data_IF_045582731533
#
_entry.id   IF_045582731533
#
_cell.length_a   1.000
_cell.length_b   1.000
_cell.length_c   1.000
_cell.angle_alpha   90.00
_cell.angle_beta   90.00
_cell.angle_gamma   90.00
#
_symmetry.space_group_name_H-M   'P 1'
#
loop_
_entity.id
_entity.type
_entity.pdbx_description
1 polymer ?
#
# COMPACT_ATOMS: atom_id res chain seq x y z
N UNK A 1 -16.50 30.98 -8.27
CA UNK A 1 -16.12 31.37 -6.97
C UNK A 1 -16.72 30.06 -6.61
N UNK A 2 -16.46 28.47 -5.84
CA UNK A 2 -16.45 27.69 -5.73
C UNK A 2 -16.92 27.74 -4.12
N UNK A 3 -18.10 27.66 -3.52
CA UNK A 3 -18.47 27.77 -1.80
C UNK A 3 -17.92 26.97 -1.16
N UNK A 4 -17.63 27.53 0.17
CA UNK A 4 -17.06 27.31 1.05
C UNK A 4 -18.00 26.11 2.21
N UNK A 5 -17.52 24.74 1.78
CA UNK A 5 -18.79 24.00 2.15
C UNK A 5 -17.74 23.69 4.00
N UNK A 6 -18.33 23.34 5.12
CA UNK A 6 -18.12 22.89 6.22
C UNK A 6 -18.11 21.31 6.94
N UNK A 7 -17.64 20.81 7.34
CA UNK A 7 -17.97 19.31 8.28
C UNK A 7 -17.42 19.69 9.27
N UNK A 8 -17.79 18.92 10.33
CA UNK A 8 -17.31 18.53 11.90
C UNK A 8 -16.84 17.10 11.55
N UNK A 9 -15.41 17.20 11.90
CA UNK A 9 -14.40 15.68 12.30
C UNK A 9 -14.06 15.73 13.96
N UNK A 10 -14.09 14.31 14.39
CA UNK A 10 -13.67 14.34 15.60
C UNK A 10 -12.53 13.19 15.11
N UNK A 11 -11.61 13.03 15.73
CA UNK A 11 -10.41 12.64 16.32
C UNK A 11 -10.50 11.31 16.63
N UNK A 12 -9.29 10.30 16.53
CA UNK A 12 -9.40 8.88 17.23
C UNK A 12 -10.82 8.09 17.39
N UNK A 13 -11.56 8.24 16.53
CA UNK A 13 -12.90 7.40 16.67
C UNK A 13 -12.45 6.20 15.68
N UNK A 14 -13.38 4.92 16.29
CA UNK A 14 -12.93 3.67 15.78
C UNK A 14 -14.34 2.59 15.07
N UNK A 15 -15.37 3.75 15.41
CA UNK A 15 -16.75 3.00 14.98
C UNK A 15 -17.38 4.05 14.53
N UNK A 16 -18.45 3.67 13.66
CA UNK A 16 -19.18 4.92 13.16
C UNK A 16 -20.09 5.18 14.24
N UNK A 17 -21.14 4.62 14.26
CA UNK A 17 -22.23 4.43 15.43
C UNK A 17 -21.10 5.48 16.24
N UNK A 18 -20.74 5.64 16.88
CA UNK A 18 -19.88 6.95 18.08
C UNK A 18 -19.95 8.18 17.38
N UNK A 19 -19.90 7.95 15.91
CA UNK A 19 -19.86 9.47 15.27
C UNK A 19 -21.24 9.59 14.99
N UNK A 20 -22.03 8.94 15.12
CA UNK A 20 -23.93 9.00 15.06
C UNK A 20 -24.36 9.33 16.44
N UNK A 21 -23.78 8.95 17.71
CA UNK A 21 -24.39 9.74 18.73
C UNK A 21 -23.08 10.62 19.03
N UNK A 22 -23.02 11.61 18.77
CA UNK A 22 -22.29 12.56 18.90
C UNK A 22 -21.75 12.89 20.37
N UNK A 23 -21.16 12.20 20.80
CA UNK A 23 -20.24 11.77 22.42
C UNK A 23 -19.31 11.96 22.22
N UNK A 24 -18.57 12.62 21.20
CA UNK A 24 -17.23 12.42 20.86
C UNK A 24 -16.79 14.43 20.82
N UNK A 25 -15.80 14.93 21.00
CA UNK A 25 -15.43 16.00 20.49
C UNK A 25 -15.39 16.46 19.03
N UNK A 26 -16.15 17.07 18.45
CA UNK A 26 -15.89 17.44 17.25
C UNK A 26 -15.33 19.02 16.91
N UNK A 27 -14.64 18.72 15.90
CA UNK A 27 -13.71 20.18 15.46
C UNK A 27 -14.39 20.59 14.26
N UNK A 28 -14.87 21.96 13.87
CA UNK A 28 -15.17 21.81 12.85
C UNK A 28 -14.35 22.39 11.50
N UNK A 29 -14.42 22.73 10.36
CA UNK A 29 -13.12 23.28 9.22
C UNK A 29 -14.33 22.68 8.00
N UNK A 30 -13.27 23.96 7.29
CA UNK A 30 -13.54 23.92 6.11
C UNK A 30 -13.30 22.21 5.01
N UNK A 31 -14.45 21.93 4.02
CA UNK A 31 -14.44 20.71 3.84
C UNK A 31 -13.65 20.52 1.93
N UNK A 32 -12.84 19.75 2.13
CA UNK A 32 -12.71 19.76 0.44
C UNK A 32 -12.49 18.24 -0.20
N UNK A 33 -13.33 17.42 -0.68
CA UNK A 33 -13.24 16.01 -1.15
C UNK A 33 -12.31 15.72 -2.16
N UNK A 34 -11.43 14.96 -1.91
CA UNK A 34 -10.23 15.35 -2.72
C UNK A 34 -10.51 13.89 -3.88
N UNK A 35 -11.51 12.97 -3.10
CA UNK A 35 -11.57 11.67 -3.90
C UNK A 35 -12.81 11.24 -3.54
N UNK A 36 -14.04 10.14 -4.13
CA UNK A 36 -15.03 9.36 -3.63
C UNK A 36 -14.21 8.05 -3.74
N UNK A 37 -14.55 7.56 -2.54
CA UNK A 37 -14.45 5.91 -2.60
C UNK A 37 -15.91 5.13 -2.50
N UNK A 38 -16.24 4.50 -3.63
CA UNK A 38 -17.61 3.67 -3.79
C UNK A 38 -17.20 2.18 -3.11
N UNK A 39 -17.50 2.04 -1.91
CA UNK A 39 -17.55 0.05 -2.14
C UNK A 39 -19.06 -0.18 -1.91
N UNK A 40 -19.07 -1.83 -1.31
CA UNK A 40 -20.09 -2.53 -1.63
C UNK A 40 -20.91 -2.03 -0.21
N UNK A 41 -21.71 -2.43 -0.04
CA UNK A 41 -22.53 -2.27 1.08
C UNK A 41 -22.29 -2.79 1.99
N UNK A 42 -21.34 -4.46 2.16
CA UNK A 42 -20.98 -5.26 3.06
C UNK A 42 -19.83 -4.99 3.08
N UNK A 43 -18.85 -4.14 2.71
CA UNK A 43 -17.76 -3.64 3.05
C UNK A 43 -17.86 -2.22 3.53
N UNK A 44 -18.72 -1.47 3.18
CA UNK A 44 -19.35 0.01 3.95
C UNK A 44 -19.29 -0.70 5.48
N UNK A 45 -20.29 -1.70 5.59
CA UNK A 45 -20.65 -1.92 6.93
C UNK A 45 -19.69 -2.54 7.71
N UNK A 46 -18.88 -3.62 7.16
CA UNK A 46 -17.02 -3.39 7.77
C UNK A 46 -16.30 -2.46 8.30
N UNK A 47 -16.14 -1.46 7.52
CA UNK A 47 -15.16 -0.79 7.68
C UNK A 47 -16.21 0.35 8.31
N UNK A 48 -17.85 0.56 8.62
CA UNK A 48 -18.16 1.24 9.60
C UNK A 48 -18.12 0.99 10.64
N UNK A 49 -18.10 -0.61 11.53
CA UNK A 49 -17.92 -1.25 12.50
C UNK A 49 -16.28 -1.14 13.27
N UNK A 50 -15.60 -1.26 11.96
CA UNK A 50 -13.59 -0.85 12.97
C UNK A 50 -13.25 -0.06 12.06
N UNK A 51 -12.70 0.85 11.93
CA UNK A 51 -12.06 2.19 11.29
C UNK A 51 -10.57 2.41 11.38
N UNK A 52 -9.91 1.73 10.99
CA UNK A 52 -8.44 1.18 11.18
C UNK A 52 -7.53 2.29 10.44
N UNK A 53 -6.63 2.98 11.08
CA UNK A 53 -5.26 3.69 10.14
C UNK A 53 -4.82 2.65 8.70
N UNK A 54 -5.05 1.09 9.29
CA UNK A 54 -4.28 0.16 8.63
C UNK A 54 -4.81 -0.50 7.17
N UNK A 55 -6.25 0.22 6.89
CA UNK A 55 -6.73 0.07 5.65
C UNK A 55 -5.92 0.32 4.71
N UNK A 56 -5.27 -0.41 3.52
CA UNK A 56 -4.62 -0.36 2.94
C UNK A 56 -4.99 1.19 1.66
N UNK A 57 -6.07 1.47 1.46
CA UNK A 57 -6.82 2.57 0.74
C UNK A 57 -6.87 3.77 1.23
N UNK A 58 -6.31 3.38 2.62
CA UNK A 58 -5.89 4.92 3.40
C UNK A 58 -4.58 5.55 3.24
N UNK A 59 -3.68 4.76 2.98
CA UNK A 59 -2.50 4.64 3.40
C UNK A 59 -2.21 5.07 1.16
N UNK A 60 -2.42 4.07 0.52
CA UNK A 60 -2.58 4.59 -1.04
C UNK A 60 -3.03 6.37 -1.45
N UNK A 61 -3.94 6.48 -0.75
CA UNK A 61 -4.78 8.01 -0.99
C UNK A 61 -3.97 8.82 0.53
N UNK A 62 -3.05 8.92 1.01
CA UNK A 62 -2.07 9.25 1.73
C UNK A 62 -2.13 11.05 1.38
N UNK A 63 -1.21 10.91 0.71
CA UNK A 63 -1.28 12.21 -0.50
C UNK A 63 -2.15 13.23 -0.38
N UNK A 64 -3.77 12.91 -0.83
CA UNK A 64 -4.42 13.92 -0.64
C UNK A 64 -5.61 14.06 0.65
N UNK A 65 -4.74 13.71 1.80
CA UNK A 65 -5.19 13.58 3.05
C UNK A 65 -4.78 15.11 3.86
N UNK A 66 -4.89 15.65 4.23
CA UNK A 66 -5.10 16.36 5.31
C UNK A 66 -5.98 17.68 6.24
N UNK A 67 -5.59 16.91 7.74
CA UNK A 67 -6.22 17.55 8.11
C UNK A 67 -5.48 18.58 9.31
N UNK A 68 -6.29 19.89 9.55
CA UNK A 68 -6.13 20.36 10.34
C UNK A 68 -7.51 21.58 10.76
N UNK A 69 -7.53 21.24 11.88
CA UNK A 69 -8.61 21.39 12.81
C UNK A 69 -9.07 22.77 12.52
N UNK A 70 -9.81 23.01 12.62
CA UNK A 70 -10.33 24.83 12.54
C UNK A 70 -9.90 25.30 11.25
N UNK A 71 -9.51 24.86 10.85
CA UNK A 71 -8.95 24.84 9.50
C UNK A 71 -9.48 24.20 8.32
N UNK A 72 -8.85 23.87 7.30
CA UNK A 72 -8.94 23.16 5.84
C UNK A 72 -8.77 21.37 6.39
N UNK A 73 -9.54 20.42 5.69
CA UNK A 73 -9.63 19.31 5.47
C UNK A 73 -9.86 18.82 4.24
N UNK A 74 -8.80 18.51 3.84
CA UNK A 74 -8.94 17.47 2.62
C UNK A 74 -9.01 15.97 2.95
N UNK A 75 -10.25 15.59 2.55
CA UNK A 75 -10.55 14.51 2.59
C UNK A 75 -11.12 13.06 1.61
N UNK A 76 -11.20 12.16 1.91
CA UNK A 76 -11.78 11.06 0.74
C UNK A 76 -13.50 11.09 1.80
N UNK A 77 -14.15 10.78 1.05
CA UNK A 77 -15.52 10.32 1.21
C UNK A 77 -16.05 9.17 0.49
N UNK A 78 -15.84 8.37 1.46
CA UNK A 78 -16.06 6.93 1.61
C UNK A 78 -17.79 6.34 1.23
N UNK A 79 -18.40 6.27 0.64
CA UNK A 79 -20.00 5.87 0.79
C UNK A 79 -20.37 4.46 -0.06
N UNK A 80 -21.27 3.50 0.08
CA UNK A 80 -21.53 2.42 -0.25
C UNK A 80 -22.50 3.02 -1.44
N UNK A 81 -22.19 1.86 -2.56
CA UNK A 81 -23.67 1.99 -3.88
C UNK A 81 -25.03 2.30 -3.38
N UNK A 82 -25.79 3.14 -3.79
CA UNK A 82 -27.78 3.19 -3.61
C UNK A 82 -27.63 4.02 -2.07
N UNK A 83 -26.85 4.33 -1.51
CA UNK A 83 -26.96 4.76 0.12
C UNK A 83 -26.80 6.40 -0.31
N UNK A 84 -27.18 7.57 0.57
CA UNK A 84 -27.19 8.64 0.57
C UNK A 84 -26.22 9.20 2.17
N UNK A 85 -25.65 8.42 2.97
CA UNK A 85 -24.61 8.27 3.72
C UNK A 85 -23.57 8.72 3.32
N UNK A 86 -22.74 9.27 3.76
CA UNK A 86 -20.94 8.95 3.78
C UNK A 86 -20.25 9.36 4.78
N UNK A 87 -19.14 8.67 5.03
CA UNK A 87 -18.34 9.01 5.83
C UNK A 87 -17.09 9.80 4.98
N UNK A 88 -16.43 10.80 6.19
CA UNK A 88 -15.45 11.56 5.69
C UNK A 88 -14.80 11.04 6.56
N UNK A 89 -13.34 11.00 5.34
CA UNK A 89 -11.79 10.76 6.21
C UNK A 89 -10.97 11.44 5.97
N UNK A 90 -10.07 11.88 7.00
CA UNK A 90 -8.96 12.60 6.51
C UNK A 90 -7.81 12.29 7.81
N UNK A 91 -6.48 12.97 7.41
CA UNK A 91 -5.68 12.64 8.39
C UNK A 91 -4.56 13.71 8.48
N UNK A 92 -3.83 13.78 9.54
CA UNK A 92 -2.77 14.34 9.86
C UNK A 92 -2.25 13.40 10.88
N UNK A 93 -0.40 13.56 10.13
CA UNK A 93 0.37 12.33 11.31
C UNK A 93 0.22 11.03 10.99
N UNK A 94 -0.24 10.10 12.27
CA UNK A 94 -1.04 9.41 12.50
C UNK A 94 -2.33 9.26 13.42
N UNK A 95 -3.14 10.23 13.04
CA UNK A 95 -4.67 10.15 13.89
C UNK A 95 -5.39 10.55 12.62
N UNK A 96 -6.52 9.62 12.60
CA UNK A 96 -7.19 9.58 11.50
C UNK A 96 -8.61 10.77 12.10
N UNK A 97 -9.10 11.91 11.34
CA UNK A 97 -10.26 12.53 11.29
C UNK A 97 -11.63 11.87 10.99
N UNK A 98 -12.73 11.67 11.57
CA UNK A 98 -13.47 11.36 10.36
C UNK A 98 -14.88 12.37 10.66
N UNK A 99 -15.59 12.39 9.76
CA UNK A 99 -16.96 12.79 9.71
C UNK A 99 -17.81 12.56 9.21
N UNK A 100 -18.82 12.77 9.26
CA UNK A 100 -20.57 11.78 8.48
C UNK A 100 -21.33 12.86 8.08
N UNK A 101 -21.92 12.44 7.47
CA UNK A 101 -22.81 13.17 6.41
C UNK A 101 -24.38 12.24 6.15
N UNK A 102 -25.41 12.69 5.90
CA UNK A 102 -26.79 11.96 5.85
C UNK A 102 -26.61 11.99 4.03
N UNK A 103 -26.06 12.64 3.65
CA UNK A 103 -26.57 13.21 2.20
C UNK A 103 -25.48 13.64 1.33
N UNK A 104 -24.69 12.98 0.63
CA UNK A 104 -23.62 13.37 -0.44
C UNK A 104 -23.98 14.19 -1.36
N UNK A 105 -25.30 13.96 -1.49
CA UNK A 105 -25.63 15.46 -2.47
C UNK A 105 -25.81 16.73 -2.74
N UNK A 106 -25.30 16.96 -1.14
CA UNK A 106 -24.69 18.44 -0.41
C UNK A 106 -23.96 18.63 -0.46
N UNK A 107 -23.08 18.02 -1.18
CA UNK A 107 -21.76 18.01 -1.21
C UNK A 107 -21.18 18.18 -2.48
N UNK A 108 -20.31 19.67 -2.88
CA UNK A 108 -20.29 19.68 -4.12
C UNK A 108 -19.20 18.60 -4.46
N UNK A 109 -19.09 17.83 -5.62
CA UNK A 109 -18.39 16.62 -5.77
C UNK A 109 -17.78 17.30 -7.20
N UNK A 110 -18.41 18.19 -8.25
CA UNK A 110 -17.68 18.28 -9.85
C UNK A 110 -16.29 18.09 -9.86
N UNK A 111 -15.92 17.26 -10.71
CA UNK A 111 -14.66 17.00 -10.95
C UNK A 111 -13.93 15.68 -9.81
N UNK A 112 -14.75 15.62 -8.90
CA UNK A 112 -14.05 14.90 -7.99
C UNK A 112 -13.96 13.83 -8.49
N UNK A 113 -12.75 13.08 -8.07
CA UNK A 113 -12.34 11.77 -9.03
C UNK A 113 -13.09 10.61 -7.99
N UNK A 114 -13.77 9.40 -8.59
CA UNK A 114 -14.73 8.45 -8.08
C UNK A 114 -14.29 7.11 -8.63
N UNK A 115 -13.60 6.39 -7.27
CA UNK A 115 -13.51 4.81 -7.40
C UNK A 115 -13.97 4.12 -6.97
N UNK A 116 -13.99 2.94 -7.33
CA UNK A 116 -15.01 2.07 -6.98
C UNK A 116 -13.88 0.64 -6.43
N UNK A 117 -13.85 0.25 -5.52
CA UNK A 117 -13.06 -0.82 -4.91
C UNK A 117 -13.74 -1.72 -3.82
N UNK A 118 -13.08 -3.06 -3.91
CA UNK A 118 -13.22 -4.32 -2.92
C UNK A 118 -12.37 -3.29 -1.46
N UNK A 119 -12.86 -3.68 -0.28
CA UNK A 119 -12.33 -3.41 0.74
C UNK A 119 -11.69 -4.29 1.17
N UNK A 120 -9.93 -4.42 1.08
CA UNK A 120 -8.86 -5.24 1.96
C UNK A 120 -9.21 -5.05 3.18
N UNK A 121 -9.20 -6.48 4.24
CA UNK A 121 -8.81 -5.98 5.29
C UNK A 121 -7.61 -5.46 5.57
N UNK A 122 -7.46 -4.37 7.08
CA UNK A 122 -6.17 -4.08 7.52
C UNK A 122 -4.96 -4.77 7.46
N UNK A 123 -3.95 -4.01 7.11
CA UNK A 123 -2.74 -5.13 6.76
C UNK A 123 -1.67 -3.85 7.17
N UNK A 124 -1.02 -4.74 8.20
CA UNK A 124 0.33 -3.82 8.41
C UNK A 124 1.25 -3.74 8.02
N UNK A 125 1.62 -2.95 6.97
CA UNK A 125 2.60 -3.37 5.57
C UNK A 125 3.93 -2.93 6.29
N UNK A 126 4.97 -3.88 6.05
CA UNK A 126 6.61 -3.69 6.02
C UNK A 126 6.69 -2.65 4.94
N UNK A 127 7.04 -1.40 5.57
CA UNK A 127 7.47 -0.21 5.38
C UNK A 127 8.80 -0.22 5.17
N UNK A 128 9.98 -0.78 6.28
CA UNK A 128 10.83 -0.37 6.61
C UNK A 128 11.99 -2.00 6.53
N UNK A 129 12.85 -1.92 6.33
CA UNK A 129 13.90 -3.24 6.29
C UNK A 129 15.16 -2.70 6.53
N UNK A 130 16.03 -3.68 6.53
CA UNK A 130 17.25 -3.84 7.06
C UNK A 130 18.05 -4.34 6.22
N UNK A 131 18.78 -3.54 5.28
CA UNK A 131 19.42 -3.66 3.86
C UNK A 131 21.31 -3.97 4.96
N UNK A 132 21.81 -5.22 4.40
CA UNK A 132 23.11 -5.76 4.44
C UNK A 132 24.08 -5.75 3.29
N UNK A 133 24.93 -4.52 3.30
CA UNK A 133 26.08 -4.71 2.56
C UNK A 133 26.72 -5.83 2.32
N UNK A 134 27.11 -6.23 0.88
CA UNK A 134 27.40 -7.40 -0.08
C UNK A 134 27.05 -8.87 0.93
N UNK A 135 25.93 -9.05 0.99
CA UNK A 135 25.54 -10.34 1.42
C UNK A 135 25.90 -11.83 0.82
N UNK A 136 26.98 -12.53 1.28
CA UNK A 136 26.87 -13.74 0.12
C UNK A 136 26.14 -15.13 0.50
N UNK A 137 25.25 -15.00 1.43
CA UNK A 137 24.19 -15.69 1.50
C UNK A 137 22.75 -15.29 2.08
N UNK A 138 22.21 -16.17 2.33
CA UNK A 138 20.61 -15.71 3.16
C UNK A 138 20.54 -15.76 4.49
N UNK A 139 21.69 -16.57 4.98
CA UNK A 139 21.57 -15.87 6.58
C UNK A 139 22.29 -15.24 6.98
N UNK A 140 23.33 -14.26 5.72
CA UNK A 140 23.28 -12.51 5.96
C UNK A 140 22.64 -11.94 6.56
N UNK A 141 21.37 -12.04 6.10
CA UNK A 141 20.22 -11.01 5.68
C UNK A 141 18.67 -11.30 6.71
N UNK A 142 18.81 -12.87 6.96
CA UNK A 142 18.11 -13.12 8.14
C UNK A 142 18.59 -12.55 9.58
N UNK A 143 17.05 -12.35 9.84
CA UNK A 143 17.33 -11.84 11.72
C UNK A 143 17.94 -12.41 12.63
N UNK A 144 17.70 -13.90 12.17
CA UNK A 144 18.14 -14.83 12.95
C UNK A 144 19.78 -15.60 13.56
N UNK A 145 20.78 -14.72 12.66
CA UNK A 145 21.64 -14.99 13.04
C UNK A 145 22.84 -13.66 12.93
N UNK A 146 23.12 -13.17 13.99
CA UNK A 146 24.62 -11.97 13.61
C UNK A 146 25.44 -12.29 12.65
N UNK A 147 25.33 -12.51 11.05
CA UNK A 147 26.27 -12.29 10.23
C UNK A 147 27.24 -11.90 10.58
N UNK A 148 28.29 -12.16 9.75
CA UNK A 148 29.88 -11.37 9.58
C UNK A 148 29.71 -9.94 8.92
N UNK A 149 28.58 -9.54 8.40
CA UNK A 149 28.22 -8.16 7.82
C UNK A 149 27.43 -6.95 8.54
N UNK A 150 28.17 -6.06 9.15
CA UNK A 150 27.17 -4.86 9.87
C UNK A 150 26.12 -4.94 9.35
N UNK A 151 24.65 -4.60 9.74
CA UNK A 151 23.93 -4.43 9.12
C UNK A 151 23.66 -2.81 9.08
N UNK A 152 23.48 -2.10 7.91
CA UNK A 152 23.09 -0.90 8.08
C UNK A 152 21.55 -0.37 9.03
N UNK A 153 21.51 0.80 9.11
CA UNK A 153 20.10 1.07 9.66
C UNK A 153 19.05 0.45 8.95
N UNK A 154 18.00 0.31 9.90
CA UNK A 154 16.05 0.34 9.76
C UNK A 154 16.31 1.54 8.99
N UNK A 155 15.77 1.11 6.99
CA UNK A 155 15.49 2.30 6.58
C UNK A 155 14.29 2.17 5.89
N UNK A 156 13.44 3.15 5.33
CA UNK A 156 12.60 2.79 4.47
C UNK A 156 12.78 2.17 3.10
N UNK A 157 11.85 1.56 2.72
CA UNK A 157 12.32 1.17 1.12
C UNK A 157 10.65 1.42 -0.04
N UNK A 158 10.95 1.13 -0.71
CA UNK A 158 10.28 1.25 -2.18
C UNK A 158 10.41 0.13 -3.03
N UNK A 159 9.85 -0.51 -3.22
CA UNK A 159 9.83 -1.87 -4.39
C UNK A 159 9.09 -0.94 -5.87
N UNK A 160 10.57 -0.91 -6.45
CA UNK A 160 10.57 0.08 -8.07
C UNK A 160 10.07 -1.36 -9.33
N UNK A 161 10.39 -2.68 -8.54
CA UNK A 161 10.37 -3.30 -10.00
C UNK A 161 10.08 -4.31 -9.34
N UNK A 162 9.40 -5.76 -9.52
CA UNK A 162 8.78 -7.33 -8.79
C UNK A 162 9.48 -7.79 -10.04
N UNK A 163 10.75 -8.90 -9.84
CA UNK A 163 10.97 -10.08 -10.65
C UNK A 163 10.64 -11.17 -9.98
N UNK A 164 9.69 -12.29 -10.68
CA UNK A 164 9.31 -13.41 -10.67
C UNK A 164 9.98 -14.38 -10.74
N UNK A 165 10.28 -15.14 -10.19
CA UNK A 165 11.14 -16.19 -10.86
C UNK A 165 10.48 -17.75 -10.82
N UNK A 166 10.67 -18.87 -11.53
CA UNK A 166 10.55 -19.81 -11.25
C UNK A 166 10.29 -20.71 -9.77
N UNK A 167 10.11 -21.56 -8.91
CA UNK A 167 10.35 -21.47 -7.49
C UNK A 167 11.71 -22.26 -7.47
N UNK A 168 12.32 -22.67 -8.68
CA UNK A 168 13.30 -23.43 -8.34
C UNK A 168 14.34 -22.97 -8.95
N UNK A 169 14.57 -21.71 -9.92
CA UNK A 169 15.40 -20.79 -9.99
C UNK A 169 15.31 -19.54 -8.75
N UNK A 170 14.38 -19.59 -8.16
CA UNK A 170 14.10 -18.72 -6.38
C UNK A 170 15.33 -19.30 -5.68
N UNK A 171 14.93 -21.06 -5.79
CA UNK A 171 15.57 -21.26 -4.37
C UNK A 171 17.51 -21.67 -4.82
N UNK A 172 17.62 -21.33 -6.16
CA UNK A 172 19.15 -20.77 -6.71
C UNK A 172 19.87 -19.69 -6.72
N UNK A 173 19.15 -18.86 -6.58
CA UNK A 173 18.81 -17.49 -6.56
C UNK A 173 19.44 -17.26 -4.48
N UNK A 174 18.18 -17.96 -4.05
CA UNK A 174 19.26 -17.59 -2.43
C UNK A 174 20.07 -18.20 -2.10
N UNK A 175 20.32 -19.67 -2.57
CA UNK A 175 21.54 -20.36 -2.96
C UNK A 175 22.86 -19.45 -2.83
N UNK A 176 23.11 -18.83 -3.86
CA UNK A 176 24.14 -18.29 -4.42
C UNK A 176 23.95 -16.96 -5.88
N UNK A 177 22.83 -16.95 -6.05
CA UNK A 177 22.49 -15.52 -6.65
C UNK A 177 22.76 -14.08 -6.13
N UNK A 178 22.91 -13.90 -4.89
CA UNK A 178 22.96 -13.05 -4.29
C UNK A 178 24.44 -12.70 -4.58
N UNK A 179 25.36 -12.95 -5.23
CA UNK A 179 26.77 -12.77 -5.15
C UNK A 179 27.01 -12.89 -6.65
N UNK A 180 26.21 -14.19 -7.46
CA UNK A 180 26.54 -14.21 -8.97
C UNK A 180 25.57 -13.20 -9.81
N UNK A 181 26.08 -13.02 -10.92
CA UNK A 181 25.65 -12.16 -12.29
C UNK A 181 24.35 -12.90 -12.41
N UNK A 182 23.32 -12.15 -12.03
CA UNK A 182 21.50 -12.04 -12.38
C UNK A 182 21.54 -11.01 -13.37
N UNK A 183 21.13 -11.54 -14.80
CA UNK A 183 21.10 -10.67 -16.05
C UNK A 183 19.79 -9.66 -15.71
N UNK A 184 18.63 -10.13 -14.93
CA UNK A 184 17.50 -8.72 -14.50
C UNK A 184 18.26 -8.04 -13.87
N UNK A 185 18.99 -8.08 -12.61
CA UNK A 185 19.42 -7.11 -12.12
C UNK A 185 20.15 -5.96 -12.55
N UNK A 186 21.03 -6.47 -13.74
CA UNK A 186 21.49 -5.27 -14.87
C UNK A 186 20.46 -4.61 -15.89
N UNK A 187 19.32 -5.26 -15.89
CA UNK A 187 18.45 -4.53 -16.66
C UNK A 187 17.45 -3.89 -16.30
N UNK A 188 17.25 -3.97 -14.50
CA UNK A 188 16.76 -3.06 -13.55
C UNK A 188 17.09 -2.30 -12.82
N UNK A 189 18.68 -2.15 -13.27
CA UNK A 189 19.62 -0.91 -12.55
C UNK A 189 19.04 0.22 -12.88
N UNK A 190 18.77 0.95 -13.54
CA UNK A 190 17.90 2.24 -13.38
C UNK A 190 17.16 2.41 -12.26
N UNK A 191 16.46 0.87 -11.85
CA UNK A 191 15.43 0.86 -10.69
C UNK A 191 15.57 0.79 -8.97
N UNK A 192 17.01 0.76 -9.05
CA UNK A 192 17.58 0.78 -7.99
C UNK A 192 18.78 1.77 -7.45
N UNK A 193 18.46 2.46 -6.52
CA UNK A 193 19.18 3.64 -6.09
C UNK A 193 18.99 3.71 -4.13
N UNK A 194 20.00 4.61 -3.44
CA UNK A 194 19.08 5.14 -1.93
C UNK A 194 18.80 6.70 -2.35
N UNK A 195 17.56 7.01 -1.62
CA UNK A 195 17.52 8.49 -1.66
C UNK A 195 17.58 9.09 -0.14
N UNK A 196 19.24 9.66 -0.02
CA UNK A 196 19.46 9.98 1.28
C UNK A 196 18.23 11.42 1.81
N UNK A 197 17.51 11.34 0.80
CA UNK A 197 16.73 12.96 1.74
C UNK A 197 15.51 12.27 2.36
N UNK A 198 15.06 11.28 2.01
CA UNK A 198 13.78 10.41 2.46
C UNK A 198 14.56 9.45 3.20
N UNK A 199 15.74 8.84 3.63
CA UNK A 199 16.45 7.54 4.11
C UNK A 199 15.74 6.30 3.55
N UNK A 200 15.65 6.62 2.06
CA UNK A 200 15.02 5.46 1.17
C UNK A 200 15.36 4.50 0.57
N UNK A 201 15.45 2.82 0.06
CA UNK A 201 15.78 2.28 -0.84
C UNK A 201 14.72 2.04 -1.27
N UNK A 202 15.39 2.48 -2.71
CA UNK A 202 14.91 2.22 -4.52
C UNK A 202 15.21 0.83 -4.34
N UNK A 203 14.39 -0.34 -4.79
CA UNK A 203 14.82 -1.76 -4.78
C UNK A 203 14.02 -2.45 -5.96
N UNK A 204 14.84 -3.64 -6.29
CA UNK A 204 14.21 -4.53 -7.31
C UNK A 204 13.67 -5.82 -5.78
N UNK A 205 12.39 -6.41 -6.10
CA UNK A 205 11.77 -7.35 -5.46
C UNK A 205 11.88 -8.67 -5.97
N UNK A 206 12.85 -9.57 -5.91
CA UNK A 206 12.98 -10.98 -6.41
C UNK A 206 12.26 -12.05 -5.57
N UNK A 207 11.28 -12.91 -6.12
CA UNK A 207 10.74 -14.06 -5.89
C UNK A 207 10.12 -14.60 -6.43
N UNK A 208 9.78 -16.26 -5.75
CA UNK A 208 9.54 -17.27 -6.69
C UNK A 208 7.97 -16.81 -6.60
N UNK A 209 7.22 -17.78 -8.02
CA UNK A 209 5.98 -17.86 -8.12
C UNK A 209 4.79 -18.69 -7.58
N UNK A 210 5.34 -19.34 -6.44
CA UNK A 210 4.36 -19.58 -5.25
C UNK A 210 5.03 -18.77 -3.77
N UNK A 211 6.40 -18.41 -3.56
CA UNK A 211 6.97 -18.05 -2.54
C UNK A 211 5.98 -16.78 -1.68
N UNK A 212 6.28 -17.02 -0.22
CA UNK A 212 5.57 -15.80 0.32
C UNK A 212 6.85 -15.08 1.02
N UNK A 213 7.80 -15.51 1.17
CA UNK A 213 8.88 -14.52 1.51
C UNK A 213 9.65 -14.38 -0.33
N UNK A 214 10.63 -13.14 0.01
CA UNK A 214 11.34 -12.52 -1.22
C UNK A 214 12.49 -11.99 -0.98
N UNK A 215 13.23 -11.13 -1.55
CA UNK A 215 14.24 -10.51 -1.45
C UNK A 215 14.53 -9.17 -2.01
N UNK A 216 15.08 -8.11 -1.06
CA UNK A 216 14.85 -6.78 -2.00
C UNK A 216 15.96 -6.82 -2.21
N UNK A 217 16.81 -6.14 -3.48
CA UNK A 217 17.68 -5.93 -3.88
C UNK A 217 18.00 -4.47 -4.33
N UNK A 218 19.22 -3.88 -3.69
CA UNK A 218 19.78 -2.86 -4.65
C UNK A 218 21.03 -3.35 -4.93
N UNK A 219 21.66 -2.94 -6.32
CA UNK A 219 22.68 -3.64 -6.90
C UNK A 219 24.02 -2.53 -7.57
N UNK A 220 23.74 -1.54 -6.76
CA UNK A 220 24.81 -0.29 -6.78
C UNK A 220 25.47 -0.04 -8.26
N UNK A 221 24.94 0.05 -9.27
CA UNK A 221 25.08 -0.10 -11.08
C UNK A 221 26.36 -1.62 -11.18
N UNK A 222 26.15 -3.15 -10.48
CA UNK A 222 26.17 -4.32 -11.06
C UNK A 222 25.21 -5.04 -11.21
N UNK A 223 25.51 -6.56 -11.61
CA UNK A 223 24.66 -7.58 -12.00
C UNK A 223 24.36 -8.74 -10.54
N UNK A 224 24.41 -8.05 -9.47
CA UNK A 224 24.89 -8.82 -8.28
C UNK A 224 24.10 -7.95 -7.07
N UNK A 225 23.51 -8.60 -6.36
CA UNK A 225 23.10 -8.05 -5.05
C UNK A 225 24.38 -7.24 -3.95
N UNK A 226 24.57 -5.83 -4.04
CA UNK A 226 25.77 -4.88 -3.64
C UNK A 226 24.96 -4.85 -2.33
N UNK A 227 23.08 -4.48 -1.89
CA UNK A 227 22.39 -4.44 -0.74
C UNK A 227 21.35 -5.79 -0.87
N UNK A 228 21.25 -6.36 0.01
CA UNK A 228 19.55 -7.07 0.24
C UNK A 228 19.27 -6.83 1.50
N UNK A 229 17.87 -7.20 1.53
CA UNK A 229 17.28 -7.36 2.47
C UNK A 229 16.43 -8.40 2.47
N UNK A 230 16.15 -9.27 3.23
CA UNK A 230 15.08 -10.41 3.70
C UNK A 230 13.30 -9.99 3.72
N UNK A 231 12.81 -10.37 2.72
CA UNK A 231 11.22 -9.85 3.00
C UNK A 231 10.46 -11.25 3.92
N UNK A 232 10.35 -11.67 4.59
CA UNK A 232 9.34 -13.01 5.22
C UNK A 232 8.00 -13.07 4.82
N UNK A 233 7.25 -11.84 4.34
CA UNK A 233 6.24 -11.98 3.55
C UNK A 233 6.12 -10.76 2.79
N UNK A 234 6.22 -11.46 1.35
CA UNK A 234 5.60 -10.17 0.40
C UNK A 234 4.40 -9.60 0.64
N UNK A 235 3.37 -10.46 0.86
CA UNK A 235 1.99 -9.92 0.67
C UNK A 235 1.64 -8.46 2.08
N UNK A 236 3.09 -8.21 2.95
CA UNK A 236 2.95 -7.44 3.71
C UNK A 236 3.53 -6.17 3.48
N UNK A 237 4.59 -6.66 1.97
CA UNK A 237 5.35 -4.95 1.28
C UNK A 237 4.21 -4.29 0.60
N UNK A 238 4.55 -2.89 0.62
CA UNK A 238 3.52 -2.10 0.15
C UNK A 238 4.42 -2.03 -1.96
N UNK A 239 3.62 -2.92 -2.72
CA UNK A 239 4.37 -3.05 -4.14
C UNK A 239 3.51 -1.90 -4.67
N UNK A 240 2.51 -0.75 -4.58
CA UNK A 240 2.04 0.39 -5.54
C UNK A 240 2.77 0.03 -7.08
N UNK A 241 1.64 -0.62 -7.19
CA UNK A 241 1.91 -1.01 -9.24
C UNK A 241 3.12 -1.19 -9.58
N UNK A 242 4.28 -1.48 -8.96
CA UNK A 242 5.42 -2.06 -9.52
C UNK A 242 5.21 -3.09 -10.56
N UNK A 243 5.88 -2.71 -11.55
CA UNK A 243 5.94 -3.59 -12.53
C UNK A 243 6.49 -5.10 -12.10
N UNK A 244 5.92 -5.92 -12.30
CA UNK A 244 5.80 -7.23 -12.71
C UNK A 244 6.49 -7.87 -13.90
N UNK A 245 7.76 -8.26 -13.81
CA UNK A 245 8.56 -9.09 -14.73
C UNK A 245 8.85 -10.86 -14.04
N UNK A 246 8.26 -11.76 -15.11
CA UNK A 246 8.08 -12.61 -15.57
C UNK A 246 9.39 -13.46 -15.92
N UNK A 247 10.77 -13.80 -15.06
CA UNK A 247 11.91 -14.58 -16.42
C UNK A 247 11.44 -15.71 -16.22
N UNK A 248 12.10 -15.86 -18.25
CA UNK A 248 11.67 -17.16 -18.39
C UNK A 248 11.95 -18.19 -17.68
N UNK A 249 11.78 -19.57 -17.36
CA UNK A 249 10.45 -19.82 -17.57
C UNK A 249 8.82 -19.75 -17.36
N UNK A 250 9.53 -19.02 -15.71
CA UNK A 250 7.99 -18.01 -14.89
C UNK A 250 6.82 -17.90 -15.59
N UNK A 251 5.48 -17.87 -15.29
CA UNK A 251 4.64 -17.05 -16.30
C UNK A 251 3.77 -16.53 -14.85
N UNK A 252 3.20 -15.46 -15.68
CA UNK A 252 1.77 -15.25 -15.05
C UNK A 252 0.41 -16.54 -14.47
N UNK A 253 0.14 -17.01 -13.07
CA UNK A 253 -0.64 -17.43 -13.02
C UNK A 253 -2.11 -17.09 -13.94
N UNK A 254 -2.51 -18.33 -14.91
CA UNK A 254 -3.82 -18.22 -15.86
C UNK A 254 -4.64 -17.65 -14.73
N UNK A 255 -5.35 -16.52 -15.35
CA UNK A 255 -6.61 -15.81 -15.30
C UNK A 255 -7.40 -17.62 -15.55
N UNK A 256 -8.37 -17.83 -14.65
CA UNK A 256 -9.77 -18.73 -14.71
C UNK A 256 -10.16 -17.76 -15.21
N UNK A 257 -10.37 -17.61 -16.63
CA UNK A 257 -11.67 -16.81 -17.46
C UNK A 257 -13.38 -17.56 -16.59
N UNK A 258 -13.82 -16.44 -15.28
CA UNK A 258 -14.88 -16.46 -15.00
C UNK A 258 -15.80 -16.99 -16.47
N UNK A 259 -16.40 -17.95 -16.81
CA UNK A 259 -17.63 -18.63 -18.14
C UNK A 259 -18.06 -17.28 -18.04
N UNK A 260 -17.95 -16.80 -18.94
CA UNK A 260 -19.78 -15.96 -19.04
C UNK A 260 -21.09 -17.04 -19.67
N UNK A 261 -21.57 -16.97 -18.31
CA UNK A 261 -22.96 -18.07 -18.45
C UNK A 261 -23.70 -16.92 -19.67
N UNK A 262 -23.72 -17.87 -20.68
CA UNK A 262 -24.41 -16.92 -22.04
C UNK A 262 -26.26 -17.24 -21.38
N UNK A 263 -26.72 -16.27 -21.16
CA UNK A 263 -28.13 -16.09 -20.85
C UNK A 263 -28.81 -16.34 -22.18
N UNK A 264 -29.53 -17.80 -21.99
CA UNK A 264 -30.34 -17.66 -23.18
C UNK A 264 -31.49 -17.05 -23.51
N UNK A 265 -31.74 -16.14 -24.91
CA UNK A 265 -32.51 -15.25 -24.89
C UNK A 265 -34.39 -16.28 -24.54
N UNK A 266 -34.83 -15.34 -24.42
CA UNK A 266 -36.28 -15.93 -24.10
C UNK A 266 -37.30 -15.25 -23.81
#
# INVERSE_FOLDING_TARGET
>A
MSQMQYAAFAANIKSWDALRQKKTNFVPGVLRVEKVILLSKADFDKLSEDISPDYPFLQDNRNLLSADPGGLFRCLMVRAEGQAEHLLISQRRNTLYLGYGKDYRKVDLKGVPVERMVLEDPKVYQERAVFHHRPRCMEDIMAEHPGTTAPERQTGFRVEQIVILTDEQYRQFQECGLVEDQIFLFEYNGKMWFDPGDLCWHCVLVKGETSRDGVLVEAEGYSYARYAAFAPDCSRLRLRDAPVHYEYPAKAPEQVKARKRNEPER
#
